data_IF_506213086596
#
_entry.id   IF_506213086596
#
_cell.length_a   1.000
_cell.length_b   1.000
_cell.length_c   1.000
_cell.angle_alpha   90.00
_cell.angle_beta   90.00
_cell.angle_gamma   90.00
#
_symmetry.space_group_name_H-M   'P 1'
#
loop_
_entity.id
_entity.type
_entity.pdbx_description
1 polymer ?
#
# COMPACT_ATOMS: atom_id res chain seq x y z
N UNK A 1 5.77 -30.48 46.62
CA UNK A 1 5.23 -30.29 45.04
C UNK A 1 4.04 -29.58 44.78
N UNK A 2 3.17 -29.38 45.76
CA UNK A 2 1.93 -28.37 45.71
C UNK A 2 2.32 -26.79 44.83
N UNK A 3 3.28 -26.75 45.49
CA UNK A 3 4.17 -24.87 44.76
C UNK A 3 4.82 -25.41 43.41
N UNK A 4 5.49 -26.26 43.39
CA UNK A 4 5.91 -26.22 41.73
C UNK A 4 4.58 -26.54 40.94
N UNK A 5 3.44 -26.91 41.02
CA UNK A 5 2.16 -26.66 40.10
C UNK A 5 1.84 -25.51 39.94
N UNK A 6 2.06 -24.85 40.81
CA UNK A 6 1.45 -23.28 41.03
C UNK A 6 1.72 -22.30 40.10
N UNK A 7 3.24 -22.88 40.07
CA UNK A 7 4.60 -22.07 39.09
C UNK A 7 4.35 -22.48 37.88
N UNK A 8 4.14 -23.61 37.76
CA UNK A 8 4.17 -23.86 35.87
C UNK A 8 2.73 -23.90 35.66
N UNK A 9 1.54 -23.40 36.06
CA UNK A 9 0.42 -23.06 35.68
C UNK A 9 0.46 -21.40 35.63
N UNK A 10 1.48 -20.81 36.24
CA UNK A 10 1.23 -19.25 36.22
C UNK A 10 2.03 -19.00 34.73
N UNK A 11 2.96 -19.99 34.60
CA UNK A 11 4.18 -19.66 33.88
C UNK A 11 3.10 -20.07 32.33
N UNK A 12 2.67 -21.37 32.23
CA UNK A 12 1.85 -21.45 31.26
C UNK A 12 0.57 -20.41 30.49
N UNK A 13 -0.29 -19.96 31.60
CA UNK A 13 -1.00 -19.22 31.56
C UNK A 13 -0.01 -17.61 30.92
N UNK A 14 0.81 -17.31 31.62
CA UNK A 14 1.73 -16.35 30.68
C UNK A 14 1.62 -16.21 29.38
N UNK A 15 2.72 -17.35 29.07
CA UNK A 15 2.85 -18.05 27.45
C UNK A 15 1.49 -17.62 26.42
N UNK A 16 0.13 -18.14 27.26
CA UNK A 16 -0.81 -18.20 26.34
C UNK A 16 -1.29 -16.43 26.00
N UNK A 17 -0.68 -15.38 27.00
CA UNK A 17 -1.32 -13.97 26.82
C UNK A 17 -0.41 -13.59 25.61
N UNK A 18 0.39 -14.18 25.11
CA UNK A 18 1.29 -13.76 24.43
C UNK A 18 1.21 -13.72 22.82
N UNK A 19 0.43 -14.48 22.77
CA UNK A 19 0.38 -15.71 21.42
C UNK A 19 -1.04 -14.78 20.88
N UNK A 20 -1.46 -13.36 21.33
CA UNK A 20 -2.12 -12.69 20.66
C UNK A 20 -1.53 -12.00 19.60
N UNK A 21 -1.66 -12.59 18.47
CA UNK A 21 -1.57 -12.24 17.35
C UNK A 21 -2.76 -11.46 17.09
N UNK A 22 -2.59 -9.73 16.65
CA UNK A 22 -3.65 -9.46 16.26
C UNK A 22 -3.93 -10.02 14.60
N UNK A 23 -4.87 -11.10 14.36
CA UNK A 23 -4.97 -11.28 12.95
C UNK A 23 -5.89 -10.20 12.71
N UNK A 24 -5.37 -9.30 12.06
CA UNK A 24 -5.89 -8.22 11.18
C UNK A 24 -7.02 -9.34 10.03
N UNK A 25 -8.01 -9.30 10.15
CA UNK A 25 -9.22 -9.90 9.42
C UNK A 25 -8.73 -8.54 8.09
N UNK A 26 -8.72 -9.20 6.79
CA UNK A 26 -8.26 -8.39 5.43
C UNK A 26 -9.94 -7.93 5.84
N UNK A 27 -10.00 -6.58 5.64
CA UNK A 27 -11.55 -6.18 5.37
C UNK A 27 -11.27 -6.07 3.89
N UNK A 28 -12.43 -7.27 3.30
CA UNK A 28 -12.30 -7.49 1.92
C UNK A 28 -12.63 -6.33 1.34
N UNK A 29 -12.26 -5.50 1.13
CA UNK A 29 -13.04 -4.26 0.60
C UNK A 29 -13.17 -4.84 -0.79
N UNK A 30 -14.98 -4.97 -0.66
CA UNK A 30 -15.12 -4.97 -2.97
C UNK A 30 -15.47 -4.27 -3.45
N UNK A 31 -14.01 -3.69 -3.68
CA UNK A 31 -13.95 -2.35 -4.39
C UNK A 31 -13.86 -3.10 -5.90
N UNK A 32 -14.89 -2.31 -6.90
CA UNK A 32 -15.12 -2.43 -8.04
C UNK A 32 -14.24 -1.78 -8.81
N UNK A 33 -12.88 -2.14 -9.04
CA UNK A 33 -12.37 -1.47 -10.13
C UNK A 33 -12.77 -1.25 -11.61
N UNK A 34 -12.15 -0.15 -12.59
CA UNK A 34 -13.33 -0.12 -13.66
C UNK A 34 -12.55 -1.82 -14.64
N UNK A 35 -13.05 -1.72 -15.58
CA UNK A 35 -12.36 -2.83 -16.34
C UNK A 35 -12.06 -4.41 -16.13
N UNK A 36 -13.04 -4.35 -15.00
CA UNK A 36 -12.89 -5.73 -14.38
C UNK A 36 -11.75 -6.32 -14.15
N UNK A 37 -11.04 -5.29 -13.44
CA UNK A 37 -9.44 -5.26 -12.75
C UNK A 37 -9.51 -6.05 -11.71
N UNK A 38 -9.04 -7.40 -11.23
CA UNK A 38 -8.78 -8.20 -10.08
C UNK A 38 -7.54 -7.88 -9.83
N UNK A 39 -6.99 -8.13 -8.36
CA UNK A 39 -6.08 -8.10 -7.46
C UNK A 39 -6.26 -9.18 -6.61
N UNK A 40 -5.52 -10.02 -6.37
CA UNK A 40 -5.02 -10.55 -4.72
C UNK A 40 -4.60 -10.83 -3.85
N UNK A 41 -4.51 -9.60 -3.57
CA UNK A 41 -3.85 -9.22 -2.15
C UNK A 41 -4.43 -7.46 -1.62
N UNK A 42 -5.06 -7.60 -0.71
CA UNK A 42 -5.23 -6.20 -0.27
C UNK A 42 -4.39 -5.70 1.04
N UNK A 43 -3.69 -4.35 1.15
CA UNK A 43 -3.14 -3.93 2.83
C UNK A 43 -4.07 -3.35 2.81
N UNK A 44 -4.33 -2.77 3.66
CA UNK A 44 -5.17 -1.51 4.34
C UNK A 44 -3.89 -0.84 4.87
N UNK A 45 -3.61 0.17 4.34
CA UNK A 45 -2.61 1.78 5.12
C UNK A 45 -2.92 2.12 6.37
N UNK A 46 -2.20 2.60 7.23
CA UNK A 46 -2.78 3.03 8.70
C UNK A 46 -2.63 4.25 8.61
N UNK A 47 -2.80 4.94 7.30
CA UNK A 47 -2.86 6.22 7.08
C UNK A 47 -4.31 6.70 6.28
N UNK A 48 -5.23 8.06 5.68
CA UNK A 48 -5.44 8.11 5.42
C UNK A 48 -6.87 7.58 4.47
N UNK A 49 -7.23 6.56 5.45
CA UNK A 49 -8.33 5.65 5.07
C UNK A 49 -7.92 4.96 3.90
N UNK A 50 -6.58 4.44 3.06
CA UNK A 50 -6.19 4.28 1.88
C UNK A 50 -5.70 2.88 1.66
N UNK A 51 -5.69 2.42 0.90
CA UNK A 51 -5.72 0.72 0.52
C UNK A 51 -4.91 0.48 -0.34
N UNK A 52 -4.15 -0.38 -0.41
CA UNK A 52 -3.28 -0.88 -1.76
C UNK A 52 -3.33 -2.55 -2.04
N UNK A 53 -4.01 -2.18 -3.09
CA UNK A 53 -4.74 -3.92 -4.00
C UNK A 53 -3.27 -3.62 -5.22
N UNK A 54 -3.12 -5.44 -5.05
CA UNK A 54 -1.83 -5.72 -6.01
C UNK A 54 -1.76 -7.31 -6.31
N UNK A 55 -1.24 -7.89 -7.39
CA UNK A 55 -0.77 -9.21 -7.88
C UNK A 55 0.34 -8.98 -8.26
N UNK A 56 0.78 -9.88 -7.99
CA UNK A 56 2.57 -10.38 -8.71
C UNK A 56 2.56 -11.29 -9.38
N UNK A 57 3.05 -11.71 -11.04
CA UNK A 57 3.17 -12.45 -11.95
C UNK A 57 4.62 -12.58 -11.97
N UNK A 58 4.86 -13.91 -11.14
CA UNK A 58 6.45 -14.46 -11.25
C UNK A 58 6.79 -14.75 -12.19
N UNK A 59 5.76 -14.84 -13.20
CA UNK A 59 6.10 -15.70 -14.67
C UNK A 59 7.03 -14.37 -15.38
N UNK A 60 6.69 -12.96 -15.14
CA UNK A 60 7.75 -12.30 -15.95
C UNK A 60 7.51 -11.04 -15.23
N UNK A 61 7.73 -11.37 -13.94
CA UNK A 61 7.98 -10.41 -12.93
C UNK A 61 7.23 -9.03 -12.78
N UNK A 62 6.08 -8.75 -13.11
CA UNK A 62 5.76 -8.17 -12.90
C UNK A 62 4.65 -7.74 -11.77
N UNK A 63 4.30 -6.62 -11.93
CA UNK A 63 3.40 -5.96 -10.28
C UNK A 63 2.25 -5.08 -11.08
N UNK A 64 1.06 -5.64 -11.19
CA UNK A 64 -0.40 -4.81 -11.03
C UNK A 64 -0.30 -4.48 -9.60
N UNK A 65 -1.08 -3.12 -9.34
CA UNK A 65 -1.20 -2.60 -8.18
C UNK A 65 -2.96 -1.55 -8.63
N UNK A 66 -3.54 -1.32 -7.45
CA UNK A 66 -4.31 -0.09 -7.03
C UNK A 66 -4.10 0.74 -6.07
N UNK A 67 -4.09 1.57 -6.00
CA UNK A 67 -3.97 2.47 -4.80
C UNK A 67 -5.23 3.34 -4.48
N UNK A 68 -5.94 3.17 -3.56
CA UNK A 68 -7.15 4.05 -3.34
C UNK A 68 -6.73 4.90 -2.16
N UNK A 69 -7.34 5.65 -2.08
CA UNK A 69 -7.51 7.68 -1.21
C UNK A 69 -8.06 7.92 -1.37
N UNK A 70 -8.93 8.70 -0.07
CA UNK A 70 -9.97 9.97 -0.32
C UNK A 70 -9.18 10.89 -0.46
N UNK A 71 -9.47 12.27 -1.68
CA UNK A 71 -9.30 13.17 -1.65
C UNK A 71 -10.19 14.11 -2.10
N UNK A 72 -9.72 15.97 -1.96
CA UNK A 72 -10.16 16.86 -2.62
C UNK A 72 -10.86 16.85 -3.91
N UNK A 73 -11.72 17.38 -3.88
CA UNK A 73 -12.19 17.72 -5.38
C UNK A 73 -11.22 18.22 -6.43
N UNK A 74 -10.28 19.04 -6.21
CA UNK A 74 -9.05 19.41 -6.96
C UNK A 74 -7.81 18.99 -5.76
N UNK A 75 -7.80 18.07 -5.47
CA UNK A 75 -6.59 17.37 -4.87
C UNK A 75 -6.04 15.85 -5.77
N UNK A 76 -4.77 15.54 -5.00
CA UNK A 76 -4.01 14.41 -5.27
C UNK A 76 -4.40 12.97 -4.81
N UNK A 77 -3.47 12.22 -5.07
CA UNK A 77 -3.11 11.22 -4.63
C UNK A 77 -2.02 10.70 -4.98
N UNK A 78 -1.01 9.94 -4.46
CA UNK A 78 -0.08 9.31 -4.82
C UNK A 78 0.47 8.12 -4.05
N UNK A 79 1.25 7.17 -4.45
CA UNK A 79 1.98 6.04 -4.03
C UNK A 79 3.01 6.07 -4.73
N UNK A 80 4.40 5.64 -3.86
CA UNK A 80 5.19 5.51 -4.33
C UNK A 80 6.52 3.94 -3.95
N UNK A 81 7.06 3.80 -4.73
CA UNK A 81 8.15 2.93 -3.98
C UNK A 81 9.26 3.69 -3.61
N UNK A 82 10.29 3.01 -2.73
CA UNK A 82 11.57 3.60 -2.06
C UNK A 82 12.88 2.76 -2.57
N UNK A 83 13.59 2.57 -3.15
CA UNK A 83 14.26 1.74 -3.54
C UNK A 83 15.50 2.14 -2.85
N UNK A 84 15.26 3.50 -2.55
CA UNK A 84 16.81 4.64 -1.90
C UNK A 84 16.81 4.46 0.29
N UNK A 85 15.46 3.63 0.10
CA UNK A 85 15.22 3.40 2.21
C UNK A 85 14.25 4.57 2.77
N UNK A 86 13.92 4.03 3.48
CA UNK A 86 12.07 5.25 3.79
C UNK A 86 12.59 6.49 4.27
N UNK A 87 12.37 7.22 2.86
CA UNK A 87 12.60 8.53 3.28
C UNK A 87 12.14 9.19 1.58
N UNK A 88 11.32 9.94 1.71
CA UNK A 88 11.29 10.54 0.26
C UNK A 88 11.66 11.22 -0.59
N UNK A 89 12.88 11.70 -0.39
CA UNK A 89 13.73 11.74 -1.56
C UNK A 89 14.21 10.69 -2.25
N UNK A 90 14.38 9.99 -3.45
CA UNK A 90 14.49 8.95 -3.70
C UNK A 90 13.30 8.29 -4.32
N UNK A 91 12.20 8.33 -3.79
CA UNK A 91 11.17 7.62 -4.03
C UNK A 91 10.78 7.87 -5.47
N UNK A 92 10.01 6.72 -5.91
CA UNK A 92 9.38 6.22 -7.42
C UNK A 92 7.93 6.63 -7.41
N UNK A 93 7.76 7.46 -7.71
CA UNK A 93 6.04 7.74 -7.61
C UNK A 93 5.31 7.59 -8.51
N UNK A 94 3.61 7.53 -8.56
CA UNK A 94 2.45 8.05 -9.32
C UNK A 94 1.36 8.82 -8.90
N UNK A 95 1.68 9.99 -9.23
CA UNK A 95 0.62 10.54 -8.13
C UNK A 95 -0.60 10.90 -9.19
N UNK A 96 -2.07 10.94 -9.34
CA UNK A 96 -3.09 10.59 -9.56
C UNK A 96 -3.54 12.03 -8.98
N UNK A 97 -4.02 12.90 -10.12
CA UNK A 97 -4.85 14.37 -10.14
C UNK A 97 -5.92 14.38 -11.40
N UNK A 98 -6.64 15.50 -11.03
CA UNK A 98 -7.76 16.04 -11.64
C UNK A 98 -7.04 17.13 -12.90
N UNK A 99 -6.66 16.74 -14.24
CA UNK A 99 -6.51 17.72 -15.12
C UNK A 99 -7.59 18.06 -16.43
N UNK A 100 -7.86 19.00 -16.41
CA UNK A 100 -9.22 19.35 -17.46
C UNK A 100 -10.39 18.55 -17.49
N UNK A 101 -10.61 18.31 -16.00
CA UNK A 101 -11.82 17.97 -15.50
C UNK A 101 -11.86 16.23 -15.81
N UNK A 102 -10.51 15.83 -16.30
CA UNK A 102 -10.18 14.28 -15.85
C UNK A 102 -9.14 14.09 -15.22
N UNK A 103 -9.57 13.03 -14.76
CA UNK A 103 -8.47 12.05 -13.70
C UNK A 103 -7.08 11.30 -14.70
N UNK A 104 -6.34 11.87 -14.29
CA UNK A 104 -4.58 11.64 -15.22
C UNK A 104 -3.67 11.03 -13.98
N UNK A 105 -3.28 10.02 -14.40
CA UNK A 105 -1.73 9.31 -13.53
C UNK A 105 -1.00 9.68 -14.46
N UNK A 106 0.28 10.27 -13.47
CA UNK A 106 1.44 10.42 -14.20
C UNK A 106 3.02 9.87 -13.08
N UNK A 107 3.73 10.12 -13.65
CA UNK A 107 5.07 9.52 -12.92
C UNK A 107 5.77 10.48 -12.70
N UNK A 108 6.73 10.48 -11.48
CA UNK A 108 7.72 11.46 -10.77
C UNK A 108 8.84 10.95 -9.99
N UNK A 109 10.14 11.25 -10.49
CA UNK A 109 11.03 10.86 -9.82
C UNK A 109 11.64 11.66 -9.00
N UNK A 110 11.19 11.59 -7.67
CA UNK A 110 11.46 12.38 -6.72
C UNK A 110 12.79 12.73 -5.80
N UNK A 111 13.48 13.52 -6.05
CA UNK A 111 14.82 13.69 -6.29
C UNK A 111 14.96 14.92 -5.30
N UNK A 112 14.50 15.88 -4.92
CA UNK A 112 14.33 16.68 -4.31
C UNK A 112 13.22 17.31 -3.30
N UNK A 113 13.34 18.09 -2.05
CA UNK A 113 11.78 19.11 -1.80
C UNK A 113 11.19 19.68 -2.49
N UNK A 114 12.06 20.35 -3.45
CA UNK A 114 11.44 21.18 -4.48
C UNK A 114 10.43 20.78 -5.54
N UNK A 115 10.49 21.71 -6.51
CA UNK A 115 9.05 21.39 -7.37
C UNK A 115 9.51 20.23 -8.36
N UNK A 116 8.73 19.13 -8.31
CA UNK A 116 8.54 18.11 -8.90
C UNK A 116 7.98 18.35 -9.89
N UNK A 117 8.36 17.45 -11.13
CA UNK A 117 7.25 17.63 -12.48
C UNK A 117 7.61 16.08 -13.07
N UNK A 118 6.46 16.16 -13.85
CA UNK A 118 6.52 14.99 -14.56
C UNK A 118 8.00 14.44 -15.34
N UNK A 119 8.23 13.08 -14.59
CA UNK A 119 9.64 12.08 -15.19
C UNK A 119 9.50 10.98 -15.58
N UNK A 120 10.45 10.01 -15.91
CA UNK A 120 10.53 8.65 -16.10
C UNK A 120 10.68 8.10 -14.30
N UNK A 121 10.23 7.13 -14.07
CA UNK A 121 11.47 6.43 -12.67
C UNK A 121 11.94 5.58 -13.45
N UNK A 122 12.61 4.42 -12.45
CA UNK A 122 13.27 3.72 -12.63
C UNK A 122 12.45 2.58 -13.05
N UNK A 123 11.60 2.16 -12.65
CA UNK A 123 10.69 1.26 -13.24
C UNK A 123 10.02 1.23 -13.91
N UNK A 124 9.51 0.47 -15.62
CA UNK A 124 8.94 0.68 -15.91
C UNK A 124 7.45 0.33 -15.87
N UNK A 125 6.50 1.01 -16.35
CA UNK A 125 5.49 1.17 -16.27
C UNK A 125 4.10 1.45 -17.11
N UNK A 126 3.42 0.57 -17.26
CA UNK A 126 2.31 0.35 -18.19
C UNK A 126 0.71 0.40 -17.58
N UNK A 127 0.11 0.17 -18.42
CA UNK A 127 -1.60 0.26 -18.47
C UNK A 127 -1.97 1.35 -17.53
N UNK A 128 -1.57 2.32 -17.05
CA UNK A 128 -1.46 3.43 -16.07
C UNK A 128 -3.14 4.62 -15.79
N UNK A 129 -3.91 3.50 -15.37
CA UNK A 129 -5.46 4.66 -15.03
C UNK A 129 -5.50 5.38 -13.73
N UNK A 130 -6.22 6.15 -14.04
CA UNK A 130 -7.07 6.92 -12.78
C UNK A 130 -8.26 7.43 -12.96
N UNK A 131 -9.34 7.38 -12.05
CA UNK A 131 -10.61 7.01 -12.02
C UNK A 131 -11.50 7.72 -10.46
#
# INVERSE_FOLDING_TARGET
MVVLGFVLILGFVSVLFLQINPSHSLTYSSQKFSGNRLYEYCNDLPQLSSYLHWTYDSSNSSLKKAFLASSTADGWVAWAVNPQGPKMVGSQALIAYKLDGKYTVKTYNVTSYQKITVSKIEYEVWDMVAE
#
